data_IF_851034994487
#
_entry.id   IF_851034994487
#
_cell.length_a   1.000
_cell.length_b   1.000
_cell.length_c   1.000
_cell.angle_alpha   90.00
_cell.angle_beta   90.00
_cell.angle_gamma   90.00
#
_symmetry.space_group_name_H-M   'P 1'
#
loop_
_entity.id
_entity.type
_entity.pdbx_description
1 polymer ?
#
# COMPACT_ATOMS: atom_id res chain seq x y z
N UNK A 1 2.21 -13.50 -15.26
CA UNK A 1 3.22 -14.27 -14.58
C UNK A 1 3.87 -13.61 -13.28
N UNK A 2 3.30 -14.81 -12.38
CA UNK A 2 3.25 -14.07 -10.46
C UNK A 2 4.84 -13.71 -10.07
N UNK A 3 4.99 -12.79 -9.70
CA UNK A 3 6.28 -12.27 -9.31
C UNK A 3 6.09 -11.87 -7.75
N UNK A 4 7.07 -11.89 -7.00
CA UNK A 4 7.15 -11.73 -5.35
C UNK A 4 7.94 -10.54 -5.27
N UNK A 5 6.80 -10.02 -4.82
CA UNK A 5 7.29 -8.60 -4.23
C UNK A 5 7.90 -8.34 -2.22
N UNK A 6 8.61 -8.18 -1.86
CA UNK A 6 8.77 -7.47 -0.08
C UNK A 6 8.47 -5.95 -0.33
N UNK A 7 7.22 -5.95 0.80
CA UNK A 7 6.79 -4.81 1.42
C UNK A 7 7.71 -4.59 2.54
N UNK A 8 7.68 -3.08 2.94
CA UNK A 8 8.73 -2.79 3.97
C UNK A 8 7.43 -1.32 4.64
N UNK A 9 6.44 -1.63 5.54
CA UNK A 9 5.89 -0.54 5.72
C UNK A 9 6.23 0.30 6.78
N UNK A 10 5.66 1.72 7.27
CA UNK A 10 5.83 2.31 8.31
C UNK A 10 5.68 2.06 9.81
N UNK A 11 5.04 1.06 9.91
CA UNK A 11 4.60 0.56 11.02
C UNK A 11 5.72 -0.62 11.29
N UNK A 12 6.95 -0.85 10.39
CA UNK A 12 7.70 -1.89 10.97
C UNK A 12 7.47 -3.08 10.35
N UNK A 13 6.70 -3.42 9.71
CA UNK A 13 6.15 -4.64 9.24
C UNK A 13 7.08 -5.23 8.04
N UNK A 14 7.03 -6.38 7.34
CA UNK A 14 8.16 -6.81 6.55
C UNK A 14 6.78 -7.97 6.03
N UNK A 15 6.36 -7.78 4.57
CA UNK A 15 5.57 -8.94 3.81
C UNK A 15 5.83 -8.96 2.85
N UNK A 16 5.27 -10.27 1.94
CA UNK A 16 5.95 -10.12 0.86
C UNK A 16 3.92 -10.68 0.22
N UNK A 17 4.03 -10.31 -1.00
CA UNK A 17 3.16 -10.11 -1.83
C UNK A 17 3.30 -10.64 -3.23
N UNK A 18 2.49 -11.96 -3.72
CA UNK A 18 2.38 -11.65 -5.24
C UNK A 18 1.49 -10.98 -6.24
N UNK A 19 1.90 -10.39 -7.06
CA UNK A 19 1.33 -9.50 -8.04
C UNK A 19 1.91 -10.32 -9.45
N UNK A 20 0.99 -9.17 -10.52
CA UNK A 20 1.56 -9.54 -11.90
C UNK A 20 2.24 -8.48 -12.30
N UNK A 21 2.91 -8.15 -13.01
CA UNK A 21 3.82 -6.77 -14.14
C UNK A 21 2.48 -5.91 -14.61
N UNK A 22 1.29 -6.37 -14.82
CA UNK A 22 0.36 -5.83 -15.69
C UNK A 22 -0.47 -5.08 -14.20
N UNK A 23 -0.58 -5.50 -12.86
CA UNK A 23 -1.21 -4.65 -11.98
C UNK A 23 -1.00 -3.39 -11.97
N UNK A 24 -2.05 -2.90 -11.65
CA UNK A 24 -2.23 -1.47 -11.32
C UNK A 24 -1.61 -1.05 -9.62
N UNK A 25 -1.12 0.09 -9.82
CA UNK A 25 -0.70 0.95 -8.43
C UNK A 25 -1.67 0.80 -7.51
N UNK A 26 -2.72 1.18 -8.12
CA UNK A 26 -3.82 1.00 -7.21
C UNK A 26 -4.42 -0.97 -6.88
N UNK A 27 -4.28 -1.72 -7.39
CA UNK A 27 -4.56 -3.40 -7.01
C UNK A 27 -3.60 -3.68 -5.69
N UNK A 28 -2.47 -2.87 -6.49
CA UNK A 28 -1.28 -2.88 -5.10
C UNK A 28 -1.27 -2.69 -3.73
N UNK A 29 -2.11 -1.41 -4.18
CA UNK A 29 -2.31 -0.63 -2.39
C UNK A 29 -3.61 -0.87 -1.99
N UNK A 30 -4.07 -1.96 -2.31
CA UNK A 30 -5.03 -2.24 -1.75
C UNK A 30 -4.70 -3.98 -1.02
N UNK A 31 -3.65 -4.51 -2.33
CA UNK A 31 -3.41 -5.77 -1.45
C UNK A 31 -2.67 -5.50 0.12
N UNK A 32 -2.24 -4.38 -0.28
CA UNK A 32 -1.23 -3.54 1.04
C UNK A 32 -2.03 -3.05 2.23
N UNK A 33 -3.40 -2.83 1.88
CA UNK A 33 -4.23 -2.47 3.03
C UNK A 33 -4.55 -4.01 3.69
N UNK A 34 -4.78 -4.66 3.09
CA UNK A 34 -5.16 -5.87 3.39
C UNK A 34 -4.36 -6.89 4.55
N UNK A 35 -2.95 -6.45 4.20
CA UNK A 35 -1.73 -6.95 5.42
C UNK A 35 -1.74 -5.93 6.47
N UNK A 36 -1.72 -4.73 6.42
CA UNK A 36 -0.97 -4.11 7.19
C UNK A 36 -2.34 -2.66 7.85
N UNK A 37 -3.26 -2.79 6.67
CA UNK A 37 -4.19 -1.68 7.33
C UNK A 37 -4.74 -0.48 7.34
N UNK A 38 -3.90 -0.17 6.56
CA UNK A 38 -3.20 1.51 6.00
C UNK A 38 -4.42 1.87 5.00
N UNK A 39 -5.10 2.83 4.92
CA UNK A 39 -6.10 2.80 3.82
C UNK A 39 -5.44 3.12 2.31
N UNK A 40 -5.64 2.91 1.31
CA UNK A 40 -5.17 2.97 -0.19
C UNK A 40 -4.34 4.54 -0.23
N UNK A 41 -5.47 5.50 -0.07
CA UNK A 41 -5.46 6.58 -0.38
C UNK A 41 -4.73 7.38 0.78
N UNK A 42 -4.26 7.06 1.92
CA UNK A 42 -2.69 7.39 2.83
C UNK A 42 -1.56 6.97 2.61
N UNK A 43 -2.00 5.57 1.42
CA UNK A 43 -0.49 4.78 1.20
C UNK A 43 0.51 5.92 0.10
N UNK A 44 1.48 5.56 0.36
CA UNK A 44 3.06 6.27 -0.36
C UNK A 44 3.52 5.61 -0.37
N UNK A 45 3.69 4.54 -1.50
CA UNK A 45 5.03 3.52 -2.27
C UNK A 45 5.65 4.57 -3.36
N UNK A 46 7.14 3.81 -2.59
CA UNK A 46 8.43 4.03 -2.77
C UNK A 46 9.23 2.38 -3.63
N UNK A 47 9.40 2.68 -4.98
CA UNK A 47 10.71 1.75 -5.45
C UNK A 47 11.56 2.70 -5.95
N UNK A 48 12.79 2.40 -5.48
CA UNK A 48 14.20 3.06 -6.08
C UNK A 48 14.42 4.01 -6.51
N UNK A 49 13.26 5.38 -5.00
CA UNK A 49 13.31 6.57 -5.05
C UNK A 49 12.37 7.20 -5.76
N UNK A 50 11.53 6.18 -6.37
CA UNK A 50 10.61 6.59 -7.36
C UNK A 50 9.22 6.29 -6.33
N UNK A 51 8.36 7.76 -6.32
CA UNK A 51 6.73 7.20 -6.05
C UNK A 51 6.13 6.69 -7.03
N UNK A 52 5.38 5.52 -6.47
CA UNK A 52 4.67 4.88 -7.39
C UNK A 52 2.83 5.49 -7.72
N UNK A 53 2.41 5.97 -8.89
CA UNK A 53 1.36 6.64 -8.70
C UNK A 53 0.29 5.80 -9.49
N UNK A 54 -1.05 6.28 -9.19
CA UNK A 54 -2.07 5.22 -9.37
C UNK A 54 -2.27 5.98 -11.37
N UNK A 55 -3.25 4.95 -12.11
CA UNK A 55 -3.39 4.92 -13.31
C UNK A 55 -1.90 4.25 -14.31
N UNK A 56 -1.10 3.89 -13.64
CA UNK A 56 0.20 2.90 -14.04
C UNK A 56 0.25 1.22 -13.12
N UNK A 57 0.83 0.44 -14.23
CA UNK A 57 1.08 -0.86 -14.23
C UNK A 57 2.30 -0.74 -13.51
N UNK A 58 2.79 -1.89 -12.39
CA UNK A 58 3.63 -2.07 -12.12
C UNK A 58 4.95 -2.48 -13.11
N UNK A 59 4.92 -2.59 -14.10
CA UNK A 59 6.12 -2.75 -15.24
C UNK A 59 6.11 -1.45 -15.27
N UNK A 60 5.38 -0.47 -15.47
CA UNK A 60 6.11 1.00 -15.83
C UNK A 60 6.89 1.40 -14.77
N UNK A 61 6.88 1.36 -13.44
CA UNK A 61 8.25 1.15 -12.66
C UNK A 61 9.61 0.33 -13.03
N UNK A 62 9.17 -0.73 -13.84
CA UNK A 62 10.27 -2.02 -13.99
C UNK A 62 10.45 -2.85 -12.93
N UNK A 63 9.21 -2.87 -12.16
CA UNK A 63 9.31 -3.84 -10.61
C UNK A 63 9.59 -5.27 -10.94
N UNK A 64 10.32 -5.89 -10.30
CA UNK A 64 10.73 -7.19 -10.59
C UNK A 64 10.76 -7.78 -9.45
N UNK A 65 10.94 -9.66 -9.69
CA UNK A 65 10.75 -10.18 -8.51
C UNK A 65 12.27 -10.11 -7.81
N UNK A 66 11.66 -10.13 -6.50
CA UNK A 66 12.20 -9.41 -4.99
C UNK A 66 12.70 -8.04 -5.13
N UNK A 67 11.96 -7.03 -6.10
CA UNK A 67 11.69 -5.86 -5.64
C UNK A 67 11.82 -5.83 -4.12
N UNK A 68 12.03 -4.64 -4.07
CA UNK A 68 11.60 -4.05 -2.19
C UNK A 68 10.83 -2.86 -2.72
N UNK A 69 9.73 -2.44 -2.29
CA UNK A 69 8.47 -1.70 -2.14
C UNK A 69 8.40 -1.10 -0.65
N UNK A 70 8.98 0.43 0.01
CA UNK A 70 8.49 0.93 0.46
C UNK A 70 7.39 1.73 0.97
N UNK A 71 6.08 1.78 2.12
CA UNK A 71 4.85 2.18 2.04
C UNK A 71 5.07 3.07 3.21
N UNK A 72 4.80 4.47 3.07
CA UNK A 72 4.76 5.16 3.72
C UNK A 72 3.71 5.91 3.85
N UNK A 73 3.37 6.66 4.95
CA UNK A 73 2.08 7.41 5.19
C UNK A 73 2.09 8.88 4.40
N UNK A 74 0.97 8.84 3.34
CA UNK A 74 0.79 10.38 2.79
C UNK A 74 0.42 11.46 3.77
N UNK A 75 0.82 12.32 4.71
CA UNK A 75 -0.02 13.17 5.48
C UNK A 75 -1.33 13.85 4.79
N UNK A 76 -2.37 14.02 5.51
CA UNK A 76 -3.63 14.93 5.46
C UNK A 76 -3.81 15.25 6.60
N UNK A 77 -4.19 16.58 6.67
CA UNK A 77 -4.94 17.17 7.67
C UNK A 77 -6.01 16.42 7.76
N UNK A 78 -6.21 16.08 9.26
CA UNK A 78 -7.40 14.80 9.64
C UNK A 78 -8.62 14.91 9.15
N UNK A 79 -8.79 13.85 8.34
CA UNK A 79 -9.87 12.80 7.95
C UNK A 79 -9.11 11.29 8.58
N UNK A 80 -10.63 11.24 9.34
CA UNK A 80 -10.52 9.58 9.88
C UNK A 80 -12.25 9.11 8.54
N UNK A 81 -11.28 7.99 7.70
CA UNK A 81 -12.59 7.07 7.29
C UNK A 81 -13.93 6.72 8.38
N UNK A 82 -14.87 6.70 7.62
CA UNK A 82 -16.56 6.80 8.51
C UNK A 82 -16.36 5.34 9.24
N UNK A 83 -15.49 4.03 8.60
CA UNK A 83 -15.50 3.02 9.39
C UNK A 83 -14.60 2.93 10.60
N UNK A 84 -13.60 3.88 10.89
CA UNK A 84 -13.23 4.45 12.45
C UNK A 84 -13.81 4.74 13.14
N UNK A 85 -14.48 6.05 12.64
CA UNK A 85 -15.44 6.67 13.51
C UNK A 85 -16.71 5.75 14.22
N UNK A 86 -17.16 4.62 13.52
CA UNK A 86 -17.74 3.95 14.14
C UNK A 86 -17.53 3.02 15.31
N UNK A 87 -16.04 2.70 15.40
CA UNK A 87 -15.42 1.59 16.43
C UNK A 87 -14.94 2.89 17.11
N UNK A 88 -14.99 4.12 17.23
CA UNK A 88 -14.96 5.06 18.29
C UNK A 88 -16.10 5.76 19.20
N UNK A 89 -17.37 5.03 18.58
CA UNK A 89 -18.75 5.96 18.85
C UNK A 89 -18.90 4.22 19.71
N UNK A 90 -18.42 2.90 19.44
CA UNK A 90 -18.87 1.71 19.83
C UNK A 90 -17.83 1.15 21.53
N UNK A 91 -16.80 1.75 21.40
CA UNK A 91 -16.05 1.77 23.13
C UNK A 91 -16.59 2.52 24.30
N UNK A 92 -17.92 2.77 23.65
CA UNK A 92 -18.80 4.18 24.69
C UNK A 92 -20.49 3.54 25.18
N UNK A 93 -20.34 2.10 25.41
CA UNK A 93 -21.75 1.99 26.14
C UNK A 93 -21.09 0.43 26.51
#
# INVERSE_FOLDING_TARGET
MPLTVTVIAVNGSKFELEVESDDTVESLKLRIKEKDGTPPDQQRIINEGRELTDGHCLSDYNIQHRSIVYVTLRLRGGWLPEEELFNLHSDGK
#
